data_IF_616102887046
#
_entry.id   IF_616102887046
#
_cell.length_a   1.000
_cell.length_b   1.000
_cell.length_c   1.000
_cell.angle_alpha   90.00
_cell.angle_beta   90.00
_cell.angle_gamma   90.00
#
_symmetry.space_group_name_H-M   'P 1'
#
loop_
_entity.id
_entity.type
_entity.pdbx_description
1 polymer ?
#
# COMPACT_ATOMS: atom_id res chain seq x y z
N UNK A 1 15.48 -17.05 10.71
CA UNK A 1 14.25 -16.93 11.45
C UNK A 1 13.37 -16.47 10.80
N UNK A 2 13.19 -15.57 9.39
CA UNK A 2 11.74 -14.98 8.52
C UNK A 2 11.42 -16.56 8.37
N UNK A 3 12.11 -16.65 7.22
CA UNK A 3 11.65 -18.62 6.79
C UNK A 3 10.63 -19.60 7.79
N UNK A 4 11.50 -19.86 8.56
CA UNK A 4 10.62 -20.70 9.99
C UNK A 4 9.52 -20.16 10.57
N UNK A 5 9.31 -18.99 10.73
CA UNK A 5 8.01 -17.92 10.67
C UNK A 5 7.19 -18.11 9.97
N UNK A 6 7.49 -17.87 8.75
CA UNK A 6 6.55 -17.95 7.53
C UNK A 6 6.24 -19.52 7.37
N UNK A 7 6.69 -20.66 7.33
CA UNK A 7 6.27 -21.81 7.83
C UNK A 7 5.64 -22.61 8.53
N UNK A 8 5.72 -21.66 10.01
CA UNK A 8 5.21 -21.55 10.75
C UNK A 8 3.77 -21.35 10.73
N UNK A 9 3.92 -19.97 10.26
CA UNK A 9 2.18 -19.28 9.55
C UNK A 9 1.19 -20.29 9.03
N UNK A 10 2.11 -20.84 7.98
CA UNK A 10 1.58 -21.55 6.51
C UNK A 10 1.17 -22.77 7.42
N UNK A 11 1.20 -23.34 8.20
CA UNK A 11 1.08 -24.31 9.02
C UNK A 11 -0.13 -24.36 10.09
N UNK A 12 0.15 -23.38 10.72
CA UNK A 12 -1.42 -22.92 11.84
C UNK A 12 -2.19 -22.67 10.21
N UNK A 13 -2.09 -21.92 9.29
CA UNK A 13 -3.15 -21.33 8.64
C UNK A 13 -3.86 -22.88 8.20
N UNK A 14 -3.01 -23.89 7.22
CA UNK A 14 -3.90 -25.02 7.10
C UNK A 14 -4.49 -25.84 8.23
N UNK A 15 -4.19 -25.76 9.30
CA UNK A 15 -4.88 -26.09 10.59
C UNK A 15 -6.25 -25.08 10.96
N UNK A 16 -6.33 -24.30 10.63
CA UNK A 16 -6.99 -22.76 11.16
C UNK A 16 -8.38 -22.70 9.80
N UNK A 17 -8.47 -23.98 8.96
CA UNK A 17 -9.18 -24.13 8.14
C UNK A 17 -9.94 -22.64 7.18
N UNK A 18 -8.42 -21.70 7.43
CA UNK A 18 -8.71 -20.36 6.74
C UNK A 18 -10.09 -20.26 5.09
N UNK A 19 -11.06 -19.80 4.71
CA UNK A 19 -11.20 -19.39 3.42
C UNK A 19 -10.22 -18.20 2.82
N UNK A 20 -10.03 -17.70 3.32
CA UNK A 20 -8.49 -16.56 2.53
C UNK A 20 -7.43 -16.50 3.59
N UNK A 21 -6.20 -16.36 2.64
CA UNK A 21 -4.98 -15.65 3.43
C UNK A 21 -4.19 -14.43 2.55
N UNK A 22 -3.72 -13.20 3.32
CA UNK A 22 -3.66 -12.40 2.70
C UNK A 22 -2.21 -12.04 3.42
N UNK A 23 -1.01 -12.64 2.69
CA UNK A 23 -0.05 -12.89 2.52
C UNK A 23 0.80 -11.50 1.84
N UNK A 24 1.78 -10.83 3.10
CA UNK A 24 2.91 -9.80 2.47
C UNK A 24 3.71 -9.89 2.22
N UNK A 25 4.42 -9.49 0.83
CA UNK A 25 5.92 -10.43 0.56
C UNK A 25 6.31 -8.78 1.69
N UNK A 26 7.84 -9.62 2.67
CA UNK A 26 8.58 -8.62 3.07
C UNK A 26 9.79 -7.99 2.37
N UNK A 27 10.28 -8.21 1.33
CA UNK A 27 10.85 -7.69 0.50
C UNK A 27 10.85 -8.42 -0.86
N UNK A 28 11.05 -7.58 -2.08
CA UNK A 28 11.14 -7.71 -3.36
C UNK A 28 10.04 -8.67 -3.91
N UNK A 29 9.75 -9.81 -3.73
CA UNK A 29 8.13 -10.92 -4.33
C UNK A 29 9.21 -12.22 -4.40
N UNK A 30 9.92 -12.44 -5.43
CA UNK A 30 10.65 -13.58 -6.45
C UNK A 30 11.59 -14.86 -5.15
N UNK A 31 12.38 -14.40 -4.40
CA UNK A 31 13.26 -14.89 -3.53
C UNK A 31 11.76 -14.90 -1.66
N UNK A 32 10.84 -14.40 -1.87
CA UNK A 32 10.82 -13.77 -0.64
C UNK A 32 9.71 -15.23 0.23
N UNK A 33 9.79 -15.40 1.22
CA UNK A 33 9.75 -16.46 1.68
C UNK A 33 8.26 -16.99 1.42
N UNK A 34 7.11 -15.91 1.72
CA UNK A 34 5.81 -16.22 1.24
C UNK A 34 5.24 -16.67 0.20
N UNK A 35 6.48 -16.23 -0.80
CA UNK A 35 5.91 -16.39 -2.41
C UNK A 35 5.99 -18.33 -2.84
N UNK A 36 6.29 -19.09 -1.47
CA UNK A 36 6.54 -20.16 -1.58
C UNK A 36 4.74 -20.79 -1.84
N UNK A 37 4.00 -19.87 -1.51
CA UNK A 37 2.76 -20.44 -1.90
C UNK A 37 1.90 -20.18 -3.19
N UNK A 38 1.57 -20.85 -4.14
CA UNK A 38 1.40 -19.94 -5.12
C UNK A 38 0.11 -19.38 -4.79
N UNK A 39 -0.20 -18.32 -5.12
CA UNK A 39 -1.63 -17.11 -4.65
C UNK A 39 -2.39 -17.06 -6.24
N UNK A 40 -3.89 -17.14 -5.37
CA UNK A 40 -4.81 -17.33 -6.03
C UNK A 40 -5.35 -15.61 -6.98
N UNK A 41 -4.15 -14.53 -6.31
CA UNK A 41 -4.44 -13.58 -7.06
C UNK A 41 -3.06 -12.70 -6.16
N UNK A 42 -3.02 -12.10 -7.12
CA UNK A 42 -0.96 -11.44 -6.43
C UNK A 42 -1.89 -9.79 -7.09
N UNK A 43 -1.26 -9.02 -5.99
CA UNK A 43 -1.46 -7.27 -5.94
C UNK A 43 0.24 -7.04 -5.76
N UNK A 44 0.48 -6.32 -7.11
CA UNK A 44 1.82 -5.18 -6.97
C UNK A 44 1.23 -3.82 -6.80
N UNK A 45 1.10 -3.07 -5.85
CA UNK A 45 0.85 -1.41 -5.43
C UNK A 45 1.65 -0.66 -6.09
N UNK A 46 2.97 -0.30 -5.89
CA UNK A 46 3.49 0.44 -6.48
C UNK A 46 5.09 0.20 -6.74
N UNK A 47 5.88 0.67 -7.58
CA UNK A 47 7.24 0.28 -8.02
C UNK A 47 7.93 1.35 -7.97
N UNK A 48 8.32 1.85 -6.81
CA UNK A 48 9.46 2.61 -6.44
C UNK A 48 11.32 2.20 -6.17
N UNK A 49 11.55 3.07 -5.86
CA UNK A 49 13.16 2.41 -5.30
C UNK A 49 13.20 2.45 -4.13
N UNK A 50 13.52 1.39 -3.28
CA UNK A 50 13.94 1.09 -2.30
C UNK A 50 14.75 -0.28 -1.61
N UNK A 51 15.67 -0.29 -1.13
CA UNK A 51 16.43 -1.44 -0.76
C UNK A 51 17.36 -1.49 -2.03
N UNK A 52 17.70 -0.60 -2.74
CA UNK A 52 18.76 -0.98 -3.65
C UNK A 52 19.69 -2.09 -3.64
N UNK A 53 20.22 -2.17 -2.27
CA UNK A 53 21.54 -3.45 -2.00
C UNK A 53 20.95 -4.57 -1.98
N UNK A 54 19.27 -5.07 -2.74
CA UNK A 54 18.50 -6.15 -2.72
C UNK A 54 18.10 -6.56 -4.30
N UNK A 55 17.44 -5.44 -4.06
CA UNK A 55 16.48 -5.19 -5.59
C UNK A 55 17.11 -5.01 -6.76
N UNK A 56 18.20 -4.04 -6.26
CA UNK A 56 19.06 -3.30 -7.66
C UNK A 56 18.38 -1.42 -7.26
N UNK A 57 18.82 -0.89 -8.79
CA UNK A 57 18.47 0.51 -8.46
C UNK A 57 17.70 1.21 -9.71
N UNK A 58 17.13 0.23 -10.24
CA UNK A 58 16.14 1.22 -11.34
C UNK A 58 14.76 0.10 -11.07
N UNK A 59 13.95 0.91 -11.35
CA UNK A 59 12.36 0.54 -11.36
C UNK A 59 11.88 -0.84 -12.20
N UNK A 60 12.56 -1.25 -13.03
CA UNK A 60 12.95 -2.35 -13.70
C UNK A 60 13.21 -3.45 -12.83
N UNK A 61 14.91 -3.55 -12.32
CA UNK A 61 14.91 -4.40 -11.18
C UNK A 61 14.01 -4.33 -10.40
N UNK A 62 13.49 -3.92 -9.68
CA UNK A 62 12.74 -4.16 -8.91
C UNK A 62 11.06 -4.80 -8.92
N UNK A 63 10.75 -3.98 -10.41
CA UNK A 63 9.43 -5.03 -11.35
C UNK A 63 9.63 -6.29 -11.28
N UNK A 64 10.94 -6.98 -11.80
CA UNK A 64 11.21 -8.24 -12.42
C UNK A 64 11.18 -9.19 -10.55
N UNK A 65 11.47 -8.38 -9.56
CA UNK A 65 11.80 -9.21 -8.73
C UNK A 65 10.37 -9.27 -8.28
N UNK A 66 9.36 -7.85 -7.69
CA UNK A 66 7.75 -8.16 -7.47
C UNK A 66 7.17 -8.98 -8.55
N UNK A 67 7.62 -9.19 -10.04
CA UNK A 67 6.81 -9.86 -10.90
C UNK A 67 6.80 -11.67 -10.40
N UNK A 68 7.84 -11.57 -9.62
CA UNK A 68 8.34 -12.92 -9.32
C UNK A 68 7.25 -13.83 -8.44
N UNK A 69 6.03 -12.83 -8.13
CA UNK A 69 5.02 -13.83 -6.91
C UNK A 69 3.49 -13.84 -8.12
N UNK A 70 3.70 -13.75 -9.62
CA UNK A 70 2.74 -13.96 -10.60
C UNK A 70 2.86 -15.49 -10.93
N UNK A 71 1.73 -16.23 -11.00
CA UNK A 71 1.24 -17.20 -11.17
C UNK A 71 0.57 -17.48 -12.81
N UNK A 72 0.68 -18.83 -13.63
CA UNK A 72 0.17 -18.76 -15.07
C UNK A 72 -1.31 -18.90 -15.05
N UNK A 73 -2.06 -17.88 -15.47
CA UNK A 73 -3.18 -18.32 -15.32
C UNK A 73 -4.53 -17.35 -14.12
N UNK A 74 -3.55 -17.01 -13.57
CA UNK A 74 -4.02 -16.16 -12.17
C UNK A 74 -4.09 -14.99 -12.37
N UNK A 75 -4.63 -14.45 -11.83
CA UNK A 75 -4.87 -12.22 -12.28
C UNK A 75 -3.97 -11.91 -11.40
N UNK A 76 -3.91 -10.76 -11.73
CA UNK A 76 -2.59 -9.75 -11.43
C UNK A 76 -3.08 -8.69 -11.55
N UNK A 77 -2.95 -7.86 -10.34
CA UNK A 77 -3.14 -6.46 -10.56
C UNK A 77 -2.02 -5.74 -9.90
N UNK A 78 -1.92 -4.53 -10.36
CA UNK A 78 -1.27 -3.38 -10.75
C UNK A 78 -1.71 -1.95 -10.01
N UNK A 79 -0.91 -1.67 -8.94
CA UNK A 79 -1.50 -0.22 -9.07
C UNK A 79 -0.64 1.02 -9.23
N UNK A 80 0.24 0.98 -10.14
CA UNK A 80 1.46 1.78 -10.89
C UNK A 80 1.05 1.91 -12.44
N UNK A 81 0.63 3.47 -12.34
CA UNK A 81 0.41 3.87 -13.53
C UNK A 81 1.19 3.90 -14.55
N UNK A 82 2.43 3.73 -14.48
CA UNK A 82 3.45 3.24 -15.29
C UNK A 82 3.97 1.71 -15.14
N UNK A 83 3.66 1.12 -15.17
CA UNK A 83 4.10 -0.46 -14.99
C UNK A 83 5.53 -0.85 -15.46
N UNK A 84 6.52 -0.95 -15.26
CA UNK A 84 8.14 -1.34 -16.05
C UNK A 84 7.84 -2.36 -16.72
N UNK A 85 8.23 -2.21 -17.58
CA UNK A 85 8.44 -3.23 -18.82
C UNK A 85 8.88 -4.98 -18.41
N UNK A 86 9.50 -5.36 -17.33
CA UNK A 86 9.86 -6.61 -16.88
C UNK A 86 8.30 -7.00 -16.38
N UNK A 87 7.76 -6.14 -15.72
CA UNK A 87 6.50 -7.22 -15.49
C UNK A 87 5.60 -7.20 -16.30
N UNK A 88 5.49 -6.67 -17.35
CA UNK A 88 4.66 -6.76 -18.52
C UNK A 88 5.15 -7.85 -19.41
N UNK A 89 6.17 -8.00 -19.58
CA UNK A 89 6.65 -9.41 -20.28
C UNK A 89 6.68 -10.41 -19.11
N UNK A 90 6.45 -10.88 -17.59
CA UNK A 90 6.27 -11.81 -16.90
C UNK A 90 4.94 -11.74 -16.99
N UNK A 91 3.72 -11.21 -17.24
CA UNK A 91 2.51 -10.91 -17.31
C UNK A 91 2.08 -11.96 -18.39
N UNK A 92 2.59 -11.36 -19.55
CA UNK A 92 2.51 -11.71 -20.80
C UNK A 92 3.77 -13.44 -21.20
N UNK A 93 4.19 -13.85 -20.21
CA UNK A 93 4.38 -14.99 -20.38
C UNK A 93 4.16 -16.41 -19.62
N UNK A 94 3.14 -15.65 -18.63
CA UNK A 94 2.78 -16.49 -18.24
C UNK A 94 0.85 -16.51 -18.08
N UNK A 95 0.45 -15.86 -19.27
CA UNK A 95 -0.65 -15.55 -19.43
C UNK A 95 -1.71 -15.02 -18.71
N UNK A 96 -1.10 -14.40 -17.61
CA UNK A 96 -1.73 -13.93 -16.14
C UNK A 96 -2.73 -12.39 -16.84
N UNK A 97 -4.25 -12.99 -16.32
CA UNK A 97 -4.97 -11.91 -16.90
C UNK A 97 -4.54 -10.25 -15.62
N UNK A 98 -4.01 -9.30 -16.52
CA UNK A 98 -3.40 -7.84 -15.88
C UNK A 98 -4.43 -6.85 -15.75
N UNK A 99 -4.84 -6.77 -14.64
CA UNK A 99 -5.80 -5.39 -14.79
C UNK A 99 -5.07 -4.54 -13.99
N UNK A 100 -5.01 -2.89 -14.38
CA UNK A 100 -3.87 -2.07 -14.51
C UNK A 100 -4.85 -0.68 -14.18
N UNK A 101 -3.94 -0.45 -12.90
CA UNK A 101 -5.14 0.77 -12.22
C UNK A 101 -4.60 2.27 -13.72
N UNK A 102 -5.72 2.59 -13.97
CA UNK A 102 -5.79 3.83 -14.78
C UNK A 102 -6.77 3.58 -15.99
N UNK A 103 -6.27 1.81 -16.35
CA UNK A 103 -7.24 1.52 -17.73
C UNK A 103 -8.37 0.35 -17.22
N UNK A 104 -7.99 -0.22 -15.96
CA UNK A 104 -9.14 -1.42 -15.37
C UNK A 104 -9.75 -0.87 -14.49
N UNK A 105 -9.02 -0.15 -13.60
CA UNK A 105 -9.86 0.12 -12.72
C UNK A 105 -9.07 1.93 -12.10
N UNK A 106 -9.67 2.54 -11.28
CA UNK A 106 -9.13 3.85 -10.65
C UNK A 106 -10.32 4.39 -9.21
N UNK A 107 -9.64 5.68 -9.02
CA UNK A 107 -9.85 6.22 -8.05
C UNK A 107 -10.02 7.53 -8.70
N UNK A 108 -11.07 8.49 -8.05
CA UNK A 108 -10.84 9.97 -8.42
C UNK A 108 -11.66 10.80 -6.84
N UNK A 109 -11.03 11.70 -6.61
CA UNK A 109 -10.99 12.49 -5.28
C UNK A 109 -11.99 13.55 -5.66
N UNK A 110 -13.19 13.18 -4.50
CA UNK A 110 -14.09 14.34 -4.31
C UNK A 110 -13.73 15.34 -3.29
N UNK A 111 -14.44 16.08 -2.98
CA UNK A 111 -14.49 17.34 -2.10
C UNK A 111 -14.20 16.81 -0.65
N UNK A 112 -15.68 15.72 -0.04
CA UNK A 112 -15.73 15.08 0.71
C UNK A 112 -15.59 13.55 1.06
N UNK A 113 -15.13 13.34 -0.17
CA UNK A 113 -14.24 11.43 -0.51
C UNK A 113 -13.83 11.32 -1.81
N UNK A 114 -14.18 10.05 -1.87
CA UNK A 114 -13.40 10.06 -3.27
C UNK A 114 -14.70 8.34 -3.93
N UNK A 115 -14.28 8.56 -5.13
CA UNK A 115 -15.13 7.91 -5.78
C UNK A 115 -14.34 6.48 -6.76
N UNK A 116 -14.59 5.10 -6.50
CA UNK A 116 -13.74 4.17 -7.04
C UNK A 116 -14.65 3.57 -8.22
N UNK A 117 -13.97 2.92 -9.52
CA UNK A 117 -15.02 2.43 -10.70
C UNK A 117 -13.51 1.43 -10.88
N UNK A 118 -14.24 -0.27 -11.10
CA UNK A 118 -13.47 -1.12 -11.87
C UNK A 118 -14.49 -2.22 -12.12
N UNK A 119 -13.53 -3.00 -12.48
CA UNK A 119 -14.06 -5.07 -13.28
C UNK A 119 -14.56 -5.41 -12.20
N UNK A 120 -15.50 -6.32 -12.43
CA UNK A 120 -16.16 -7.61 -12.00
C UNK A 120 -14.85 -8.43 -12.66
N UNK A 121 -15.28 -9.69 -12.31
CA UNK A 121 -14.46 -10.83 -13.19
C UNK A 121 -15.17 -11.30 -14.27
N UNK A 122 -16.21 -11.52 -14.21
CA UNK A 122 -17.37 -10.96 -15.66
C UNK A 122 -16.90 -10.19 -16.43
N UNK A 123 -16.50 -9.03 -15.92
CA UNK A 123 -15.60 -7.87 -17.29
C UNK A 123 -17.18 -7.20 -16.86
N UNK A 124 -17.94 -7.33 -15.70
CA UNK A 124 -19.11 -6.05 -15.83
C UNK A 124 -18.13 -5.04 -14.72
N UNK A 125 -19.01 -3.65 -15.29
CA UNK A 125 -18.38 -2.13 -14.41
C UNK A 125 -18.96 -2.28 -13.05
N UNK A 126 -18.25 -2.01 -12.38
CA UNK A 126 -18.60 -1.79 -11.09
C UNK A 126 -17.84 -0.49 -10.63
N UNK A 127 -18.76 0.25 -9.66
CA UNK A 127 -18.07 1.72 -8.78
C UNK A 127 -19.06 1.71 -7.59
N UNK A 128 -18.51 2.68 -6.68
CA UNK A 128 -18.63 2.88 -5.84
C UNK A 128 -17.94 4.61 -5.56
N UNK A 129 -19.17 5.18 -4.85
CA UNK A 129 -19.20 6.88 -4.66
C UNK A 129 -19.50 6.89 -3.25
N UNK A 130 -18.44 8.15 -2.74
CA UNK A 130 -18.78 9.10 -1.50
C UNK A 130 -17.79 8.10 -0.63
N UNK A 131 -17.25 7.33 -0.91
CA UNK A 131 -16.30 6.44 -0.10
C UNK A 131 -15.24 7.61 0.80
N UNK A 132 -15.11 7.21 2.19
CA UNK A 132 -14.31 7.76 3.22
C UNK A 132 -12.72 8.25 2.95
N UNK A 133 -12.22 9.70 3.27
CA UNK A 133 -11.18 9.56 3.13
C UNK A 133 -10.43 9.07 4.57
N UNK A 134 -9.02 8.59 3.79
CA UNK A 134 -8.72 7.09 4.62
C UNK A 134 -7.15 7.83 5.34
N UNK A 135 -6.65 7.59 6.04
CA UNK A 135 -5.32 7.64 6.72
C UNK A 135 -4.95 7.40 5.73
N UNK A 136 -4.62 5.95 5.20
CA UNK A 136 -3.98 5.32 4.11
C UNK A 136 -3.76 5.62 3.13
N UNK A 137 -2.91 5.67 1.72
CA UNK A 137 -2.90 5.75 0.61
C UNK A 137 -4.59 5.00 -0.12
N UNK A 138 -4.55 5.85 -0.36
CA UNK A 138 -6.48 5.47 -1.11
C UNK A 138 -6.49 4.61 -2.83
N UNK A 139 -5.22 4.94 -3.30
CA UNK A 139 -4.37 4.07 -4.19
C UNK A 139 -4.54 2.60 -3.96
N UNK A 140 -3.83 2.14 -3.23
CA UNK A 140 -4.06 1.06 -2.25
C UNK A 140 -5.29 0.28 -1.50
N UNK A 141 -6.54 1.45 -1.54
CA UNK A 141 -7.48 0.41 -0.98
C UNK A 141 -8.73 0.76 -2.15
N UNK A 142 -8.09 0.95 -3.23
CA UNK A 142 -8.66 0.95 -4.49
C UNK A 142 -8.19 -0.01 -5.52
N UNK A 143 -6.70 -0.44 -5.10
CA UNK A 143 -6.09 -1.84 -5.52
C UNK A 143 -6.90 -2.92 -4.51
N UNK A 144 -7.18 -2.73 -3.24
CA UNK A 144 -7.53 -3.64 -2.59
C UNK A 144 -9.16 -4.19 -2.85
N UNK A 145 -10.11 -2.87 -3.49
CA UNK A 145 -11.43 -2.88 -3.85
C UNK A 145 -11.57 -3.74 -5.33
N UNK A 146 -10.85 -3.25 -6.06
CA UNK A 146 -10.51 -4.47 -7.45
C UNK A 146 -9.67 -5.75 -6.72
N UNK A 147 -9.28 -6.11 -6.00
CA UNK A 147 -8.82 -7.18 -5.83
C UNK A 147 -9.79 -7.70 -4.98
N UNK A 148 -10.75 -7.01 -4.24
CA UNK A 148 -12.06 -8.17 -3.95
C UNK A 148 -13.55 -8.43 -4.82
N UNK A 149 -13.29 -7.24 -6.47
CA UNK A 149 -13.98 -7.80 -6.84
C UNK A 149 -14.12 -8.92 -7.79
N UNK A 150 -12.60 -9.28 -8.08
CA UNK A 150 -12.62 -10.55 -8.49
C UNK A 150 -12.56 -11.56 -7.85
N UNK A 151 -12.55 -11.53 -6.59
CA UNK A 151 -12.75 -12.96 -5.58
C UNK A 151 -14.51 -13.52 -5.57
N UNK A 152 -15.47 -12.66 -6.23
CA UNK A 152 -16.75 -12.73 -6.74
C UNK A 152 -17.55 -12.95 -5.44
N UNK A 153 -17.36 -12.28 -4.48
CA UNK A 153 -17.70 -12.13 -2.97
C UNK A 153 -18.99 -11.05 -3.09
N UNK A 154 -19.69 -11.48 -2.42
CA UNK A 154 -20.74 -10.64 -2.18
C UNK A 154 -20.59 -9.30 -2.40
N UNK A 155 -20.83 -8.55 -3.62
CA UNK A 155 -20.71 -6.94 -3.41
C UNK A 155 -21.42 -6.00 -2.73
N UNK A 156 -21.19 -5.47 -1.29
CA UNK A 156 -22.53 -4.74 -0.59
C UNK A 156 -21.56 -3.53 -0.54
N UNK A 157 -22.22 -2.18 -1.25
CA UNK A 157 -21.48 -1.14 -1.17
C UNK A 157 -20.74 -0.14 0.26
N UNK A 158 -22.55 -0.16 1.28
CA UNK A 158 -22.00 0.09 2.23
C UNK A 158 -21.31 -0.63 2.98
N UNK A 159 -21.25 -2.03 3.61
CA UNK A 159 -19.98 -2.49 3.43
C UNK A 159 -18.88 -2.24 3.53
N UNK A 160 -18.86 -2.46 2.19
CA UNK A 160 -17.51 -1.78 1.86
C UNK A 160 -16.59 -0.39 2.12
N UNK A 161 -17.48 -0.01 2.03
CA UNK A 161 -17.02 1.54 2.61
C UNK A 161 -17.50 1.47 4.50
N UNK A 162 -17.98 0.86 4.91
CA UNK A 162 -17.83 0.49 6.17
C UNK A 162 -16.59 -0.04 6.66
N UNK A 163 -16.16 -0.96 5.95
CA UNK A 163 -14.84 -2.17 5.99
C UNK A 163 -13.70 -0.80 5.65
N UNK A 164 -13.66 0.04 4.86
CA UNK A 164 -12.44 1.41 4.80
C UNK A 164 -12.91 2.36 6.09
N UNK A 165 -13.64 2.90 6.22
CA UNK A 165 -13.83 3.31 7.23
C UNK A 165 -13.61 2.96 8.59
N UNK A 166 -12.83 1.91 8.88
CA UNK A 166 -12.91 0.73 10.43
C UNK A 166 -11.05 0.49 9.93
N UNK A 167 -10.66 0.99 8.52
CA UNK A 167 -9.43 0.36 8.52
C UNK A 167 -8.50 1.40 9.06
N UNK A 168 -7.71 0.56 10.27
CA UNK A 168 -6.52 1.76 10.51
C UNK A 168 -5.17 0.77 10.66
N UNK A 169 -4.13 1.43 10.50
CA UNK A 169 -2.79 0.50 10.42
C UNK A 169 -2.07 1.93 11.50
N UNK A 170 -1.49 0.43 12.24
CA UNK A 170 -0.79 1.49 13.31
C UNK A 170 0.49 1.75 13.03
N UNK A 171 1.03 3.43 13.02
CA UNK A 171 1.89 4.18 12.42
C UNK A 171 2.15 4.47 10.74
N UNK A 172 0.52 3.73 10.60
CA UNK A 172 0.78 5.31 9.03
C UNK A 172 -0.29 6.39 9.32
N UNK A 173 -0.10 7.24 9.03
CA UNK A 173 -0.46 8.41 9.81
C UNK A 173 -1.76 8.20 10.49
N UNK A 174 -1.20 7.71 12.01
CA UNK A 174 -1.91 7.00 12.67
C UNK A 174 -2.12 8.03 14.05
N UNK A 175 -3.38 8.60 13.76
CA UNK A 175 -3.88 9.96 14.66
C UNK A 175 -4.48 9.77 15.87
N UNK A 176 -3.52 9.82 16.82
CA UNK A 176 -3.68 10.11 18.37
C UNK A 176 -3.76 11.60 19.21
N UNK A 177 -5.22 11.31 19.86
CA UNK A 177 -5.65 12.85 20.75
C UNK A 177 -5.14 12.13 22.47
N UNK A 178 -4.21 13.37 22.61
CA UNK A 178 -3.62 13.55 24.03
C UNK A 178 -3.93 14.25 24.31
N UNK A 179 -3.37 14.35 25.82
CA UNK A 179 -3.49 15.59 27.14
C UNK A 179 -1.69 15.61 27.60
N UNK A 180 -1.28 16.83 27.32
CA UNK A 180 -0.51 17.56 27.62
C UNK A 180 -0.30 18.51 29.10
N UNK A 181 0.13 18.64 29.73
CA UNK A 181 0.09 19.50 31.02
C UNK A 181 -1.24 20.00 30.98
N UNK A 182 -2.31 19.12 30.31
CA UNK A 182 -3.93 19.90 30.68
C UNK A 182 -4.29 20.09 29.32
N UNK A 183 -3.37 20.77 28.19
CA UNK A 183 -3.19 20.64 26.78
C UNK A 183 -3.49 19.86 26.08
N UNK A 184 -4.73 20.30 25.60
CA UNK A 184 -4.99 19.05 24.06
C UNK A 184 -3.82 19.02 22.93
N UNK A 185 -3.26 17.82 22.79
CA UNK A 185 -2.34 17.70 21.38
C UNK A 185 -2.56 16.45 21.02
N UNK A 186 -2.62 16.75 19.28
CA UNK A 186 -2.83 15.89 18.52
C UNK A 186 -1.11 14.89 18.13
N UNK A 187 -1.39 13.88 18.41
CA UNK A 187 -0.26 13.17 17.94
C UNK A 187 -0.55 12.61 16.58
N UNK A 188 0.35 12.37 15.57
CA UNK A 188 0.44 11.82 14.51
C UNK A 188 1.63 10.72 14.23
N UNK A 189 1.66 9.43 14.26
CA UNK A 189 2.92 8.36 13.98
C UNK A 189 2.58 8.26 12.36
N UNK A 190 3.69 8.26 11.97
CA UNK A 190 4.07 7.59 10.35
C UNK A 190 5.60 6.45 10.32
N UNK A 191 5.80 5.75 9.63
CA UNK A 191 6.77 4.82 9.88
C UNK A 191 7.54 5.05 7.97
N UNK A 192 6.98 5.83 7.83
CA UNK A 192 7.68 6.17 6.28
C UNK A 192 8.89 6.84 6.21
N UNK A 193 9.75 6.04 5.51
CA UNK A 193 11.17 6.20 5.54
C UNK A 193 12.00 6.09 4.24
N UNK A 194 11.21 6.52 3.43
CA UNK A 194 11.59 6.51 1.86
C UNK A 194 10.88 7.58 1.43
N UNK A 195 11.38 8.61 -0.24
CA UNK A 195 11.20 9.95 -0.75
C UNK A 195 9.54 9.40 -0.90
N UNK A 196 9.06 8.43 -1.43
CA UNK A 196 7.51 8.48 -1.69
C UNK A 196 6.81 8.16 -0.60
N UNK A 197 6.96 8.09 0.62
CA UNK A 197 6.20 7.66 1.54
C UNK A 197 6.27 9.29 2.58
N UNK A 198 7.53 9.89 2.48
CA UNK A 198 7.78 11.70 2.90
C UNK A 198 6.96 12.40 1.94
N UNK A 199 6.90 12.24 0.67
CA UNK A 199 5.84 13.29 -0.28
C UNK A 199 4.59 12.64 0.12
N UNK A 200 3.98 11.36 0.29
CA UNK A 200 2.98 11.25 0.68
C UNK A 200 2.34 11.79 1.59
N UNK A 201 2.98 12.09 3.29
CA UNK A 201 3.01 12.28 3.85
C UNK A 201 2.66 13.96 4.45
N UNK A 202 3.78 14.41 3.53
CA UNK A 202 3.81 15.78 2.68
C UNK A 202 2.24 16.72 3.00
N UNK A 203 1.86 16.08 1.43
CA UNK A 203 0.64 16.01 0.92
C UNK A 203 -0.74 16.00 2.06
N UNK A 204 -0.37 14.95 2.33
CA UNK A 204 -1.58 14.74 3.81
C UNK A 204 -1.86 16.24 4.63
N UNK A 205 -0.43 16.46 4.87
CA UNK A 205 -0.32 16.92 6.06
C UNK A 205 -0.46 18.68 5.62
N UNK A 206 -0.68 18.84 3.88
CA UNK A 206 -0.78 20.45 3.48
C UNK A 206 -2.34 20.48 3.26
N UNK A 207 -2.52 18.88 3.25
CA UNK A 207 -4.27 19.20 3.00
C UNK A 207 -4.79 18.96 3.96
N UNK A 208 -4.50 18.96 5.52
CA UNK A 208 -5.25 18.53 6.68
C UNK A 208 -5.81 20.28 7.48
N UNK A 209 -4.40 21.26 6.63
CA UNK A 209 -4.47 22.19 7.38
C UNK A 209 -4.41 22.89 8.59
N UNK A 210 -3.07 22.37 9.01
CA UNK A 210 -3.53 22.22 10.73
C UNK A 210 -3.88 23.95 11.35
N UNK A 211 -4.45 23.87 12.86
CA UNK A 211 -4.94 24.44 13.63
C UNK A 211 -3.80 25.40 14.31
N UNK A 212 -2.22 24.51 14.11
CA UNK A 212 -1.03 24.95 15.20
C UNK A 212 -0.03 24.84 14.07
N UNK A 213 1.32 24.60 14.67
CA UNK A 213 2.66 23.99 14.03
C UNK A 213 2.56 22.73 14.35
N UNK A 214 3.31 22.14 13.78
CA UNK A 214 3.73 20.82 13.51
C UNK A 214 4.94 20.74 13.80
N UNK A 215 5.31 19.85 15.32
CA UNK A 215 7.13 19.47 15.79
C UNK A 215 6.98 17.84 15.44
N UNK A 216 8.12 18.07 14.68
CA UNK A 216 8.81 16.54 14.29
C UNK A 216 9.43 15.99 15.48
N UNK A 217 9.59 14.58 15.75
CA UNK A 217 10.06 13.86 16.58
C UNK A 217 10.72 12.76 15.16
N UNK A 218 12.19 12.59 14.55
CA UNK A 218 12.31 12.06 13.67
C UNK A 218 13.40 11.33 14.15
N UNK A 219 13.29 9.84 13.54
CA UNK A 219 14.70 9.10 13.04
C UNK A 219 14.49 8.39 12.40
N UNK A 220 15.48 8.26 11.11
CA UNK A 220 16.22 7.43 9.93
C UNK A 220 17.31 6.02 10.30
N UNK A 221 17.24 4.99 9.47
CA UNK A 221 18.42 4.24 9.96
C UNK A 221 18.78 4.59 8.41
N UNK A 222 20.56 4.68 9.07
CA UNK A 222 21.72 5.43 8.11
C UNK A 222 21.56 4.75 6.97
N UNK A 223 20.92 3.44 6.15
CA UNK A 223 21.24 3.22 5.20
C UNK A 223 19.93 3.36 4.10
N UNK A 224 18.93 4.27 4.49
CA UNK A 224 17.68 5.22 3.94
C UNK A 224 18.76 6.60 3.37
N UNK A 225 17.90 7.11 2.23
CA UNK A 225 18.08 8.66 1.80
C UNK A 225 17.18 9.63 2.37
N UNK A 226 18.05 10.05 3.70
CA UNK A 226 17.59 11.21 4.43
C UNK A 226 18.18 12.17 3.59
N UNK A 227 18.11 12.91 2.34
CA UNK A 227 17.63 13.66 1.94
C UNK A 227 16.36 13.79 1.31
N UNK A 228 16.09 12.64 0.21
CA UNK A 228 14.86 12.50 -0.16
C UNK A 228 13.67 12.78 0.87
N UNK A 229 14.37 11.97 1.96
CA UNK A 229 12.68 11.66 2.86
C UNK A 229 12.40 13.13 3.73
N UNK A 230 13.80 13.97 3.40
CA UNK A 230 13.64 15.55 4.45
C UNK A 230 13.15 16.59 3.09
N UNK A 231 13.17 16.18 1.76
CA UNK A 231 12.46 17.11 0.78
C UNK A 231 11.55 17.98 0.36
N UNK A 232 9.95 17.07 0.94
CA UNK A 232 9.18 17.22 1.20
C UNK A 232 8.79 18.14 2.48
N UNK A 233 9.22 18.17 3.43
CA UNK A 233 8.51 18.89 4.49
C UNK A 233 8.94 20.42 4.88
N UNK A 234 10.05 20.81 4.12
CA UNK A 234 10.22 22.11 4.43
C UNK A 234 9.14 23.15 4.46
N UNK A 235 9.08 24.17 5.81
CA UNK A 235 7.79 24.98 5.53
C UNK A 235 6.90 24.16 6.42
N UNK A 236 6.60 22.84 6.27
CA UNK A 236 5.17 22.26 7.03
C UNK A 236 5.67 22.17 8.61
N UNK A 237 6.72 21.35 8.99
CA UNK A 237 7.35 21.45 10.07
C UNK A 237 8.21 22.13 10.51
N UNK A 238 8.07 23.51 11.66
CA UNK A 238 8.59 24.19 12.31
C UNK A 238 10.01 23.94 13.01
N UNK A 239 9.24 22.48 14.14
CA UNK A 239 10.66 22.24 15.25
C UNK A 239 10.87 20.80 15.15
N UNK A 240 12.26 21.00 15.04
CA UNK A 240 12.48 19.16 15.01
C UNK A 240 13.15 18.76 16.47
N UNK A 241 13.13 17.76 16.94
CA UNK A 241 13.65 17.25 17.33
C UNK A 241 14.42 15.61 17.13
N UNK A 242 15.52 15.38 16.66
CA UNK A 242 16.13 14.06 16.47
C UNK A 242 16.42 12.57 17.56
N UNK A 243 15.71 11.85 17.01
CA UNK A 243 16.07 10.58 17.75
C UNK A 243 17.24 9.98 17.45
N UNK A 244 18.58 9.77 18.86
CA UNK A 244 19.43 9.22 18.37
C UNK A 244 19.39 7.74 17.44
#
# INVERSE_FOLDING_TARGET
YFEMGTLAAFWLFERAGLDFAVLEVGLGGRLDAVNLIDADLALITSIGLDHADWLGDTRESVAFEKAGILRAGKPALCGDLDPPQPLLEQVAALGAPLYLRGRDYDLALADHGWHWRGLAADGQALALHDLPLLGLPMENAALALQAYALLELPWQAERLAEALRRTRVTGRLDRRDLSWNGQPRQLLLDVGHNPQAAQYLAQRLRAAAPRGRYLAVFGLLADKDLDGVLAPLPGLVQDWAVAP
#
